data_IF_152962014862
#
_entry.id   IF_152962014862
#
_cell.length_a   1.000
_cell.length_b   1.000
_cell.length_c   1.000
_cell.angle_alpha   90.00
_cell.angle_beta   90.00
_cell.angle_gamma   90.00
#
_symmetry.space_group_name_H-M   'P 1'
#
loop_
_entity.id
_entity.type
_entity.pdbx_description
1 polymer ?
#
# COMPACT_ATOMS: atom_id res chain seq x y z
N UNK A 1 20.61 23.17 -5.09
CA UNK A 1 19.66 22.70 -4.79
C UNK A 1 19.27 22.42 -3.37
N UNK A 2 17.95 22.95 -3.31
CA UNK A 2 17.63 22.40 -1.94
C UNK A 2 17.31 21.07 -1.29
N UNK A 3 17.08 20.42 -0.90
CA UNK A 3 17.01 18.76 -1.00
C UNK A 3 15.63 19.11 -0.15
N UNK A 4 14.42 18.68 -0.98
CA UNK A 4 13.33 17.82 -0.80
C UNK A 4 13.71 17.51 0.95
N UNK A 5 12.53 17.66 1.82
CA UNK A 5 12.45 17.53 3.54
C UNK A 5 10.97 16.39 3.28
N UNK A 6 10.85 15.24 3.77
CA UNK A 6 9.90 14.57 4.09
C UNK A 6 9.84 14.46 5.37
N UNK A 7 8.51 14.54 5.72
CA UNK A 7 7.92 13.98 7.30
C UNK A 7 7.18 13.35 7.51
N UNK A 8 8.14 11.59 8.26
CA UNK A 8 6.88 10.64 8.73
C UNK A 8 5.82 11.01 9.72
N UNK A 9 4.56 10.91 9.50
CA UNK A 9 3.04 11.13 10.21
C UNK A 9 2.99 10.11 10.85
N UNK A 10 2.38 9.97 12.30
CA UNK A 10 0.74 9.18 12.57
C UNK A 10 -0.14 9.73 12.85
N UNK A 11 -1.34 9.73 11.79
CA UNK A 11 -2.43 10.77 11.66
C UNK A 11 -1.95 11.92 11.31
N UNK A 12 -1.90 12.99 12.36
CA UNK A 12 -1.78 14.08 12.78
C UNK A 12 -0.53 14.73 13.19
N UNK A 13 0.18 13.07 14.07
CA UNK A 13 1.44 13.46 14.99
C UNK A 13 2.66 13.28 13.91
N UNK A 14 3.43 14.03 14.07
CA UNK A 14 4.63 14.67 13.50
C UNK A 14 5.73 13.49 14.16
N UNK A 15 6.61 12.64 13.31
CA UNK A 15 7.22 11.68 14.26
C UNK A 15 8.66 11.94 13.92
N UNK A 16 9.28 11.88 12.67
CA UNK A 16 10.47 12.55 12.09
C UNK A 16 10.54 13.20 10.71
N UNK A 17 11.18 14.21 10.59
CA UNK A 17 12.22 14.50 9.21
C UNK A 17 12.97 13.85 8.62
N UNK A 18 12.98 13.48 7.51
CA UNK A 18 14.11 12.80 6.67
C UNK A 18 14.29 13.42 5.10
N UNK A 19 15.61 13.42 4.36
CA UNK A 19 15.84 13.12 3.50
C UNK A 19 16.12 12.00 2.85
N UNK A 20 15.78 12.39 1.19
CA UNK A 20 16.64 10.78 0.47
C UNK A 20 17.80 11.33 -0.28
N UNK A 21 19.06 10.48 0.09
CA UNK A 21 20.13 10.41 -0.27
C UNK A 21 20.16 9.47 -1.38
N UNK A 22 21.10 9.51 -2.60
CA UNK A 22 21.18 8.65 -3.43
C UNK A 22 20.77 9.19 -4.95
N UNK A 23 20.43 8.09 -5.79
CA UNK A 23 19.87 7.88 -7.05
C UNK A 23 19.05 6.51 -7.57
N UNK A 24 18.14 7.21 -8.02
CA UNK A 24 17.34 5.37 -8.64
C UNK A 24 17.17 3.94 -7.08
N UNK A 25 17.20 3.19 -7.42
CA UNK A 25 17.64 1.98 -6.61
C UNK A 25 18.35 2.19 -5.09
N UNK A 26 19.94 2.98 -5.70
CA UNK A 26 20.55 3.57 -4.60
C UNK A 26 19.92 4.47 -3.20
N UNK A 27 19.04 5.33 -3.34
CA UNK A 27 18.08 5.94 -2.56
C UNK A 27 17.76 5.35 -1.03
N UNK A 28 18.46 6.51 0.06
CA UNK A 28 18.27 5.88 1.25
C UNK A 28 17.62 6.98 1.79
N UNK A 29 16.67 6.73 2.78
CA UNK A 29 16.22 7.20 3.87
C UNK A 29 17.00 8.32 4.99
N UNK A 30 17.20 9.16 4.95
CA UNK A 30 17.96 9.33 6.34
C UNK A 30 17.08 10.28 7.82
N UNK A 31 17.08 9.79 8.68
CA UNK A 31 16.58 11.25 9.40
C UNK A 31 16.86 12.12 9.73
N UNK A 32 16.86 13.79 9.70
CA UNK A 32 17.33 14.72 9.81
C UNK A 32 16.86 15.12 11.11
N UNK A 33 15.74 14.77 11.57
CA UNK A 33 14.95 15.35 12.83
C UNK A 33 13.85 14.31 13.28
N UNK A 34 13.93 14.70 14.55
CA UNK A 34 13.18 13.74 15.60
C UNK A 34 12.13 14.53 16.17
N UNK A 35 10.83 13.94 16.50
CA UNK A 35 9.77 15.05 16.73
C UNK A 35 9.22 14.03 18.40
N UNK A 36 9.07 12.59 17.84
CA UNK A 36 8.56 11.78 18.40
C UNK A 36 9.14 10.05 18.28
N UNK A 37 9.75 9.11 19.51
CA UNK A 37 9.75 7.80 19.31
C UNK A 37 8.97 7.48 17.76
N UNK A 38 9.94 6.16 17.03
CA UNK A 38 8.99 5.56 16.05
C UNK A 38 8.48 4.35 16.58
N UNK A 39 7.11 3.97 16.19
CA UNK A 39 7.00 2.56 16.54
C UNK A 39 7.73 1.81 17.10
N UNK A 40 7.37 1.00 17.78
CA UNK A 40 8.42 -0.35 17.90
C UNK A 40 8.66 -1.60 17.35
N UNK A 41 7.49 -1.41 16.44
CA UNK A 41 7.90 -2.64 15.14
C UNK A 41 8.45 -1.51 13.95
N UNK A 42 8.70 -0.41 14.18
CA UNK A 42 9.86 0.37 12.99
C UNK A 42 10.98 0.81 13.66
N UNK A 43 11.86 -0.27 12.90
CA UNK A 43 13.59 0.19 13.49
C UNK A 43 14.18 1.26 12.38
N UNK A 44 13.94 1.54 11.57
CA UNK A 44 13.86 2.50 10.59
C UNK A 44 13.17 2.88 9.45
N UNK A 45 13.39 4.34 9.08
CA UNK A 45 12.34 4.89 7.76
C UNK A 45 13.35 4.09 6.84
N UNK A 46 13.97 3.56 6.24
CA UNK A 46 14.55 3.14 5.18
C UNK A 46 14.18 1.89 5.16
N UNK A 47 14.30 1.01 5.91
CA UNK A 47 13.38 -0.50 5.74
C UNK A 47 11.77 -0.22 5.93
N UNK A 48 11.42 0.44 6.66
CA UNK A 48 10.00 1.06 6.47
C UNK A 48 9.63 1.32 5.20
N UNK A 49 10.15 2.11 4.88
CA UNK A 49 9.62 2.91 3.06
C UNK A 49 9.46 1.61 2.68
N UNK A 50 10.91 0.73 2.72
CA UNK A 50 11.11 -0.76 1.32
C UNK A 50 10.00 -1.56 1.33
N UNK A 51 9.48 -1.70 2.92
CA UNK A 51 8.27 -2.70 3.33
C UNK A 51 6.96 -2.45 2.80
N UNK A 52 6.89 -0.63 2.19
CA UNK A 52 5.53 -0.26 2.31
C UNK A 52 5.41 -0.73 0.08
N UNK A 53 6.55 -0.75 -0.49
CA UNK A 53 6.21 -1.13 -1.75
C UNK A 53 6.09 -2.66 -2.49
N UNK A 54 4.88 -2.57 -2.79
CA UNK A 54 3.92 -3.85 -3.87
C UNK A 54 5.33 -5.18 -3.83
N UNK A 55 4.78 -6.55 -3.43
CA UNK A 55 5.65 -7.39 -3.95
C UNK A 55 6.44 -7.38 -5.59
N UNK A 56 7.53 -7.65 -5.75
CA UNK A 56 7.79 -8.10 -7.03
C UNK A 56 7.11 -8.88 -8.15
N UNK A 57 6.31 -9.76 -7.48
CA UNK A 57 5.22 -10.67 -8.59
C UNK A 57 4.53 -10.03 -8.79
N UNK A 58 3.56 -8.55 -8.33
CA UNK A 58 2.29 -8.25 -8.19
C UNK A 58 2.88 -7.44 -9.58
N UNK A 59 2.63 -8.31 -11.43
CA UNK A 59 3.28 -7.62 -12.30
C UNK A 59 2.21 -6.37 -13.01
N UNK A 60 0.77 -5.98 -12.59
CA UNK A 60 0.54 -5.14 -12.89
C UNK A 60 0.62 -3.91 -11.92
N UNK A 61 0.95 -4.31 -10.64
CA UNK A 61 0.92 -3.42 -9.62
C UNK A 61 2.30 -2.48 -10.04
N UNK A 62 3.03 -3.24 -10.63
CA UNK A 62 4.26 -2.72 -10.86
C UNK A 62 4.65 -2.27 -12.13
N UNK A 63 4.06 -2.51 -13.18
CA UNK A 63 3.86 -1.67 -14.58
C UNK A 63 2.84 -0.43 -14.16
N UNK A 64 1.74 -0.50 -13.05
CA UNK A 64 1.11 0.82 -12.69
C UNK A 64 2.48 2.31 -11.68
N UNK A 65 2.93 1.59 -11.44
CA UNK A 65 4.05 2.17 -10.34
C UNK A 65 5.29 3.00 -10.72
N UNK A 66 5.98 1.52 -12.10
CA UNK A 66 6.89 2.21 -13.83
C UNK A 66 6.08 3.53 -14.25
N UNK A 67 4.81 3.44 -14.89
CA UNK A 67 4.38 4.37 -15.39
C UNK A 67 3.80 5.62 -14.59
N UNK A 68 3.76 5.89 -13.74
CA UNK A 68 3.34 6.89 -12.51
C UNK A 68 4.52 7.41 -11.87
N UNK A 69 5.88 7.02 -12.47
CA UNK A 69 7.13 7.41 -11.76
C UNK A 69 7.46 6.40 -10.52
N UNK A 70 6.33 5.57 -9.69
CA UNK A 70 7.08 5.36 -8.40
C UNK A 70 8.14 3.78 -8.26
N UNK A 71 8.97 4.45 -9.06
CA UNK A 71 10.48 3.49 -8.84
C UNK A 71 10.84 4.01 -8.29
N UNK A 72 11.32 4.47 -7.87
CA UNK A 72 12.19 5.62 -6.48
C UNK A 72 11.36 5.99 -5.38
N UNK A 73 12.20 5.78 -4.76
CA UNK A 73 11.62 5.91 -3.06
C UNK A 73 10.68 7.23 -3.29
N UNK A 74 11.16 8.57 -3.82
CA UNK A 74 10.75 9.91 -3.93
C UNK A 74 9.52 9.46 -4.76
N UNK A 75 9.81 8.88 -6.22
CA UNK A 75 8.33 8.75 -6.70
C UNK A 75 7.26 8.19 -5.90
N UNK A 76 7.92 6.94 -5.62
CA UNK A 76 6.69 5.88 -4.76
C UNK A 76 5.88 6.73 -3.81
N UNK A 77 6.94 7.68 -2.61
CA UNK A 77 6.32 8.41 -1.63
C UNK A 77 5.45 9.25 -2.50
N UNK A 78 5.64 10.18 -3.29
CA UNK A 78 5.13 10.92 -3.78
C UNK A 78 3.57 10.68 -4.71
N UNK A 79 3.54 9.01 -5.13
CA UNK A 79 2.36 8.82 -5.21
C UNK A 79 1.46 8.07 -4.59
N UNK A 80 2.18 7.31 -3.29
CA UNK A 80 1.35 6.37 -2.36
C UNK A 80 1.37 7.32 -0.92
N UNK A 81 1.91 8.47 -0.84
CA UNK A 81 2.21 8.71 0.71
C UNK A 81 2.62 7.41 1.17
N UNK A 82 3.51 6.54 1.27
CA UNK A 82 3.48 5.56 2.30
C UNK A 82 2.17 4.62 2.86
N UNK A 83 0.79 5.17 2.18
CA UNK A 83 -0.17 4.98 3.01
C UNK A 83 -0.24 3.41 2.92
N UNK A 84 -1.06 2.87 4.04
CA UNK A 84 -1.68 1.46 4.30
C UNK A 84 -2.88 0.98 5.30
N UNK A 85 -3.33 0.31 4.57
CA UNK A 85 -5.10 -0.42 5.79
C UNK A 85 -4.35 -0.86 7.12
N UNK A 86 -2.97 -1.21 6.94
CA UNK A 86 -2.35 -2.24 8.10
C UNK A 86 -1.67 -1.11 9.33
N UNK A 87 -1.91 0.30 9.02
CA UNK A 87 -1.37 1.06 10.19
C UNK A 87 -1.64 2.77 9.60
N UNK A 88 -1.19 3.57 10.56
CA UNK A 88 -1.64 5.19 10.18
C UNK A 88 -0.64 6.04 9.83
N UNK A 89 0.43 5.57 9.73
CA UNK A 89 1.40 6.18 9.38
C UNK A 89 1.43 6.68 7.43
N UNK A 90 2.38 7.63 7.42
CA UNK A 90 2.02 8.03 6.12
C UNK A 90 3.40 9.46 6.17
N UNK A 91 3.60 9.43 4.67
CA UNK A 91 4.80 10.73 4.66
C UNK A 91 4.18 11.26 3.49
N UNK A 92 4.66 12.94 4.14
CA UNK A 92 4.58 14.11 2.76
C UNK A 92 5.67 14.49 2.76
N UNK A 93 5.97 15.39 1.54
CA UNK A 93 6.94 16.30 1.33
C UNK A 93 6.99 17.85 2.04
N UNK A 94 7.93 18.44 2.22
CA UNK A 94 7.07 20.04 2.67
C UNK A 94 6.95 20.98 1.89
N UNK A 95 6.99 20.39 0.36
CA UNK A 95 6.25 21.18 -0.43
C UNK A 95 4.45 20.80 -0.95
N UNK A 96 4.03 19.65 -0.01
CA UNK A 96 2.75 19.60 0.15
C UNK A 96 1.68 20.01 1.65
N UNK A 97 0.78 20.53 1.16
CA UNK A 97 -0.03 20.58 2.29
C UNK A 97 -1.27 19.82 2.71
N UNK A 98 -0.97 18.50 2.17
CA UNK A 98 -1.94 17.22 2.14
C UNK A 98 -2.24 17.03 4.11
N UNK A 99 -3.50 16.37 4.48
CA UNK A 99 -3.91 16.51 5.62
C UNK A 99 -4.20 14.85 5.55
N UNK A 100 -4.11 14.45 7.12
CA UNK A 100 -4.65 12.73 6.85
C UNK A 100 -6.10 12.75 6.93
N UNK A 101 -7.00 13.81 7.07
CA UNK A 101 -8.52 13.48 6.10
C UNK A 101 -8.99 13.22 5.09
N UNK A 102 -7.66 13.93 4.31
CA UNK A 102 -7.36 14.19 2.74
C UNK A 102 -7.06 12.89 1.66
N UNK A 103 -5.71 12.34 2.69
CA UNK A 103 -5.15 10.97 2.49
C UNK A 103 -5.24 10.14 2.93
N UNK A 104 -5.86 9.96 4.47
CA UNK A 104 -6.35 8.14 4.52
C UNK A 104 -7.13 7.30 3.97
N UNK A 105 -6.63 6.28 3.71
CA UNK A 105 -7.45 4.60 3.42
C UNK A 105 -8.90 4.68 4.03
N UNK A 106 -9.11 4.78 5.09
CA UNK A 106 -10.05 4.17 5.80
C UNK A 106 -11.14 5.10 5.98
N UNK A 107 -11.18 6.31 5.49
CA UNK A 107 -12.37 7.51 4.83
C UNK A 107 -12.43 7.89 3.81
N UNK A 108 -11.21 7.96 2.96
CA UNK A 108 -11.66 8.27 1.49
C UNK A 108 -12.07 7.25 0.05
N UNK A 109 -12.60 7.52 -0.97
CA UNK A 109 -12.55 6.40 -1.88
C UNK A 109 -11.70 5.86 -2.18
N UNK A 110 -11.20 4.33 -2.56
CA UNK A 110 -10.22 3.85 -3.72
C UNK A 110 -10.69 4.09 -4.92
N UNK A 111 -9.37 4.72 -5.51
CA UNK A 111 -9.47 4.46 -6.82
C UNK A 111 -9.87 3.32 -7.67
N UNK A 112 -10.64 3.17 -8.26
CA UNK A 112 -11.49 2.22 -9.11
C UNK A 112 -10.78 1.71 -10.42
N UNK A 113 -10.05 2.50 -10.73
CA UNK A 113 -9.24 2.57 -11.80
C UNK A 113 -7.66 1.86 -11.33
N UNK A 114 -7.42 1.97 -10.29
CA UNK A 114 -6.33 1.41 -9.99
C UNK A 114 -6.39 -0.04 -9.06
N UNK A 115 -7.61 -0.16 -8.78
CA UNK A 115 -8.18 -1.14 -8.56
C UNK A 115 -8.41 -2.61 -9.49
N UNK A 116 -8.89 -2.18 -10.31
CA UNK A 116 -9.24 -2.76 -11.42
C UNK A 116 -7.91 -3.43 -12.07
N UNK A 117 -7.30 -2.46 -12.03
CA UNK A 117 -5.83 -2.84 -12.89
C UNK A 117 -5.11 -3.35 -12.29
N UNK A 118 -5.19 -3.18 -10.76
CA UNK A 118 -4.14 -4.57 -10.24
C UNK A 118 -4.70 -6.02 -10.27
N UNK A 119 -5.77 -5.60 -10.54
CA UNK A 119 -6.63 -6.92 -10.25
C UNK A 119 -6.75 -7.86 -11.29
N UNK A 120 -7.25 -7.54 -12.43
CA UNK A 120 -6.96 -8.17 -13.84
C UNK A 120 -6.40 -7.61 -15.05
N UNK A 121 -5.36 -6.16 -14.52
CA UNK A 121 -4.70 -5.83 -15.72
C UNK A 121 -5.30 -5.32 -17.07
N UNK A 122 -6.40 -5.29 -16.90
CA UNK A 122 -7.40 -4.44 -17.66
C UNK A 122 -7.73 -3.00 -17.51
N UNK A 123 -7.50 -1.97 -18.49
CA UNK A 123 -7.73 -0.57 -18.45
C UNK A 123 -6.92 0.00 -19.05
N UNK A 124 -7.45 1.59 -19.25
CA UNK A 124 -6.84 2.57 -20.20
C UNK A 124 -5.60 3.44 -19.22
N UNK A 125 -4.25 2.95 -19.64
CA UNK A 125 -3.06 3.73 -19.22
C UNK A 125 -3.29 5.22 -19.70
N UNK A 126 -3.46 6.23 -18.77
CA UNK A 126 -3.44 7.69 -19.19
C UNK A 126 -4.67 8.68 -18.77
N UNK A 127 -5.23 7.90 -17.02
CA UNK A 127 -6.35 8.13 -16.52
C UNK A 127 -5.56 8.84 -15.20
N UNK A 128 -6.04 10.22 -14.86
CA UNK A 128 -5.41 10.51 -13.87
C UNK A 128 -5.32 9.77 -12.45
N UNK A 129 -4.63 9.33 -11.78
CA UNK A 129 -4.89 8.64 -10.97
C UNK A 129 -4.93 8.96 -9.26
N UNK A 130 -5.69 8.63 -8.35
CA UNK A 130 -5.81 8.88 -7.23
C UNK A 130 -4.54 8.12 -6.69
N UNK A 131 -4.39 9.14 -5.38
CA UNK A 131 -3.23 8.24 -4.76
C UNK A 131 -3.86 8.02 -3.36
N UNK A 132 -4.95 7.73 -3.17
CA UNK A 132 -5.97 6.34 -2.11
C UNK A 132 -5.79 5.30 -2.52
N UNK A 133 -5.06 4.71 -3.31
CA UNK A 133 -4.91 3.41 -3.87
C UNK A 133 -4.14 2.34 -2.85
N UNK A 134 -4.61 1.60 -1.97
CA UNK A 134 -4.42 0.71 -1.00
C UNK A 134 -3.83 -0.85 -2.05
N UNK A 135 -3.59 -0.99 -3.14
CA UNK A 135 -3.09 -1.80 -4.21
C UNK A 135 -2.09 -1.29 -4.09
N UNK A 136 -1.39 -0.02 -4.03
CA UNK A 136 0.21 0.07 -4.64
C UNK A 136 1.11 -0.37 -3.44
N UNK A 137 0.26 -0.48 -2.15
CA UNK A 137 1.16 -0.70 -0.68
C UNK A 137 0.85 -2.04 -0.44
N UNK A 138 -0.28 -2.54 -0.80
CA UNK A 138 -0.37 -3.94 -0.30
C UNK A 138 0.32 -5.38 -0.77
N UNK A 139 1.19 -5.72 0.20
CA UNK A 139 1.97 -7.29 0.36
C UNK A 139 0.97 -8.10 -0.20
N UNK A 140 1.87 -9.31 -0.73
CA UNK A 140 1.71 -10.63 -1.19
C UNK A 140 1.51 -11.09 -2.87
N UNK A 141 1.92 -11.98 -3.19
CA UNK A 141 2.21 -12.13 -4.70
C UNK A 141 0.99 -12.49 -5.92
N UNK A 142 -0.12 -12.79 -5.22
CA UNK A 142 -1.05 -12.91 -5.91
C UNK A 142 -2.02 -11.31 -6.52
N UNK A 143 -2.98 -11.67 -7.33
CA UNK A 143 -3.64 -10.49 -7.69
C UNK A 143 -4.64 -10.24 -7.00
N UNK A 144 -4.82 -9.25 -6.41
CA UNK A 144 -6.04 -8.91 -5.33
C UNK A 144 -5.95 -7.09 -5.70
N UNK A 145 -7.31 -6.74 -5.31
CA UNK A 145 -7.64 -5.03 -5.40
C UNK A 145 -8.74 -4.99 -3.75
N UNK A 146 -8.35 -3.97 -3.12
CA UNK A 146 -9.55 -3.54 -2.24
C UNK A 146 -10.92 -2.54 -2.78
N UNK A 147 -12.21 -3.08 -2.22
CA UNK A 147 -13.01 -2.19 -2.34
C UNK A 147 -13.71 -1.45 -1.00
N UNK A 148 -13.78 -0.50 -1.33
CA UNK A 148 -14.52 0.61 -0.01
C UNK A 148 -16.00 0.19 -0.51
N UNK A 149 -16.87 -0.59 0.42
CA UNK A 149 -18.40 -0.80 -0.39
C UNK A 149 -19.01 -0.13 0.88
N UNK A 150 -20.27 -0.49 1.12
CA UNK A 150 -21.02 0.36 2.49
C UNK A 150 -20.93 -0.29 3.93
N UNK A 151 -20.69 -1.88 3.82
CA UNK A 151 -20.48 -2.65 4.63
C UNK A 151 -19.02 -2.92 5.35
N UNK A 152 -17.97 -2.19 4.51
CA UNK A 152 -17.31 -1.89 4.86
C UNK A 152 -16.29 -1.89 3.85
N UNK A 153 -14.47 -2.43 3.87
CA UNK A 153 -13.57 -2.16 3.31
C UNK A 153 -12.98 -3.84 3.70
N UNK A 154 -13.13 -4.41 1.62
CA UNK A 154 -13.18 -5.73 1.23
C UNK A 154 -11.93 -6.15 0.67
N UNK A 155 -10.69 -6.89 0.79
CA UNK A 155 -9.77 -7.51 0.18
C UNK A 155 -10.60 -8.26 -0.95
N UNK A 156 -10.33 -8.41 -1.84
CA UNK A 156 -10.61 -9.49 -3.20
C UNK A 156 -9.12 -9.65 -3.18
N UNK A 157 -9.45 -11.07 -3.45
CA UNK A 157 -8.15 -11.90 -4.01
C UNK A 157 -8.65 -12.73 -4.93
N UNK A 158 -7.67 -13.27 -6.17
CA UNK A 158 -7.72 -14.19 -6.77
C UNK A 158 -7.01 -15.57 -6.03
N UNK A 159 -6.98 -16.77 -6.87
CA UNK A 159 -6.12 -18.10 -7.14
C UNK A 159 -5.03 -17.55 -7.94
N UNK A 160 -3.82 -18.28 -7.67
CA UNK A 160 -2.79 -18.59 -8.37
C UNK A 160 -2.89 -19.09 -9.95
N UNK A 161 -2.33 -18.41 -10.84
CA UNK A 161 -2.40 -19.07 -12.10
C UNK A 161 -1.33 -19.63 -12.72
N UNK A 162 -1.42 -20.20 -13.89
CA UNK A 162 0.07 -21.14 -14.31
C UNK A 162 0.24 -22.54 -14.38
N UNK A 163 1.25 -22.94 -15.03
CA UNK A 163 1.07 -24.55 -14.95
C UNK A 163 1.38 -25.45 -13.95
N UNK A 164 1.95 -25.07 -12.83
CA UNK A 164 2.25 -25.47 -11.64
C UNK A 164 1.21 -25.51 -10.28
N UNK A 165 0.57 -24.16 -10.58
CA UNK A 165 -0.71 -23.97 -9.70
C UNK A 165 -1.72 -24.03 -9.79
N UNK A 166 -2.64 -24.40 -8.85
CA UNK A 166 -3.76 -25.26 -9.02
C UNK A 166 -5.30 -24.12 -8.56
N UNK A 167 -4.70 -22.94 -8.91
CA UNK A 167 -6.29 -22.26 -8.63
C UNK A 167 -6.99 -22.07 -7.00
N UNK A 168 -6.47 -23.14 -6.52
CA UNK A 168 -7.12 -23.58 -5.06
C UNK A 168 -6.97 -22.98 -3.80
N UNK A 169 -6.04 -21.87 -3.76
CA UNK A 169 -6.16 -21.11 -2.64
C UNK A 169 -7.24 -20.28 -1.96
N UNK A 170 -7.98 -19.74 -2.85
CA UNK A 170 -9.23 -19.26 -2.32
C UNK A 170 -10.29 -20.52 -1.45
N UNK A 171 -10.00 -21.71 -2.03
CA UNK A 171 -11.14 -22.47 -1.34
C UNK A 171 -10.58 -22.79 -0.24
N UNK A 172 -9.06 -23.12 0.04
CA UNK A 172 -8.47 -23.12 1.35
C UNK A 172 -8.68 -22.23 2.54
N UNK A 173 -8.80 -20.83 1.80
CA UNK A 173 -8.99 -19.63 2.50
C UNK A 173 -10.14 -19.45 3.74
N UNK A 174 -11.64 -20.04 2.54
CA UNK A 174 -12.43 -20.14 2.70
C UNK A 174 -12.96 -21.11 4.08
N UNK A 175 -12.21 -22.66 3.58
CA UNK A 175 -12.57 -23.38 4.46
C UNK A 175 -11.26 -23.04 5.88
N UNK A 176 -10.42 -22.53 5.76
CA UNK A 176 -9.88 -22.24 6.92
C UNK A 176 -10.47 -21.01 7.59
N UNK A 177 -11.39 -20.29 7.25
CA UNK A 177 -12.16 -19.26 7.94
C UNK A 177 -13.45 -19.93 8.46
N UNK A 178 -13.85 -20.45 8.10
CA UNK A 178 -15.09 -21.54 8.41
C UNK A 178 -14.67 -22.13 9.89
N UNK A 179 -13.43 -23.30 9.75
CA UNK A 179 -13.06 -23.77 10.60
C UNK A 179 -12.47 -22.46 11.71
N UNK A 180 -12.19 -21.68 11.46
CA UNK A 180 -11.50 -20.27 12.80
C UNK A 180 -12.76 -19.72 13.25
N UNK A 181 -13.36 -19.64 12.77
CA UNK A 181 -15.16 -19.02 13.34
C UNK A 181 -15.43 -19.75 14.39
N UNK A 182 -15.43 -20.99 14.40
CA UNK A 182 -15.82 -22.07 15.07
C UNK A 182 -14.61 -21.90 16.44
N UNK A 183 -13.42 -22.00 16.79
CA UNK A 183 -12.33 -21.93 17.48
C UNK A 183 -11.77 -21.06 18.13
N UNK A 184 -12.02 -19.42 16.90
CA UNK A 184 -11.65 -17.97 17.45
C UNK A 184 -12.54 -17.49 17.52
N UNK A 185 -12.45 -16.48 18.89
CA UNK A 185 -13.59 -15.82 18.98
C UNK A 185 -13.21 -14.17 18.03
N UNK A 186 -12.20 -13.99 17.14
CA UNK A 186 -11.81 -12.83 16.59
C UNK A 186 -11.43 -13.43 15.35
N UNK A 187 -11.63 -13.64 14.24
CA UNK A 187 -10.94 -14.08 12.43
C UNK A 187 -11.18 -13.52 11.72
N UNK A 188 -10.57 -13.70 10.88
CA UNK A 188 -10.77 -12.97 9.06
C UNK A 188 -11.93 -13.69 8.77
N UNK A 189 -13.06 -12.97 8.11
CA UNK A 189 -14.38 -13.78 7.59
C UNK A 189 -13.55 -13.74 5.92
N UNK A 190 -13.65 -15.18 5.31
CA UNK A 190 -13.95 -15.38 3.87
C UNK A 190 -14.65 -15.69 3.30
N UNK A 191 -15.04 -14.95 2.34
CA UNK A 191 -16.31 -16.36 1.31
C UNK A 191 -16.17 -15.77 0.01
N UNK A 192 -16.47 -16.69 -0.71
CA UNK A 192 -16.49 -15.92 -2.22
C UNK A 192 -17.36 -15.10 -2.71
N UNK A 193 -17.01 -14.26 -4.05
CA UNK A 193 -18.09 -13.22 -4.90
C UNK A 193 -17.36 -13.78 -6.23
N UNK A 194 -19.00 -13.75 -6.67
CA UNK A 194 -19.06 -14.26 -8.49
C UNK A 194 -18.72 -12.79 -8.64
#
# INVERSE_FOLDING_TARGET
>A
MEKLTYTLINKETPLCDFIIEGEGELELCKIVKEYAPLPFWCKDIDSWCAARSAAKHRTHVNKILEQCGGKTKSGFIALTHCLSLTDTLWVKSDHENSTWAQVNLYENRFDEVVSKLSFDGNGLFGVQMSTTSPELTTDGAYDKCWLNESDGIHLIKTGSEGARNTGLEPYGEVLASQVFERICTHSVKYTFRD
#
